data_IF_599219457324
#
_entry.id   IF_599219457324
#
_cell.length_a   1.000
_cell.length_b   1.000
_cell.length_c   1.000
_cell.angle_alpha   90.00
_cell.angle_beta   90.00
_cell.angle_gamma   90.00
#
_symmetry.space_group_name_H-M   'P 1'
#
loop_
_entity.id
_entity.type
_entity.pdbx_description
1 polymer ?
#
# COMPACT_ATOMS: atom_id res chain seq x y z
N UNK A 1 -7.77 75.10 28.69
CA UNK A 1 -8.81 74.02 29.02
C UNK A 1 -9.62 73.34 27.93
N UNK A 2 -9.67 71.72 28.43
CA UNK A 2 -10.20 70.33 27.83
C UNK A 2 -8.35 69.70 26.91
N UNK A 3 -8.17 69.16 27.45
CA UNK A 3 -7.19 68.11 26.66
C UNK A 3 -8.08 66.70 26.90
N UNK A 4 -8.18 66.07 25.51
CA UNK A 4 -9.56 65.36 24.95
C UNK A 4 -8.00 63.78 25.09
N UNK A 5 -8.81 63.14 25.70
CA UNK A 5 -7.84 62.12 26.21
C UNK A 5 -8.10 60.66 25.36
N UNK A 6 -8.26 60.60 23.97
CA UNK A 6 -8.35 59.39 23.01
C UNK A 6 -7.73 57.98 23.76
N UNK A 7 -8.84 57.40 23.95
CA UNK A 7 -8.47 55.64 24.52
C UNK A 7 -8.24 55.03 23.16
N UNK A 8 -7.35 54.43 22.84
CA UNK A 8 -7.13 53.51 21.68
C UNK A 8 -7.56 51.93 22.57
N UNK A 9 -8.12 51.44 21.91
CA UNK A 9 -8.30 50.06 22.52
C UNK A 9 -7.38 49.09 21.58
N UNK A 10 -7.04 48.07 21.85
CA UNK A 10 -6.36 47.21 20.89
C UNK A 10 -7.14 46.34 20.28
N UNK A 11 -7.47 46.06 19.12
CA UNK A 11 -7.89 45.28 18.41
C UNK A 11 -7.18 44.09 18.22
N UNK A 12 -7.53 43.05 19.72
CA UNK A 12 -6.95 42.09 18.87
C UNK A 12 -7.13 40.90 18.05
N UNK A 13 -6.44 40.85 17.27
CA UNK A 13 -6.73 39.75 15.66
C UNK A 13 -6.62 38.20 16.23
N UNK A 14 -7.50 37.35 16.56
CA UNK A 14 -7.08 36.23 16.57
C UNK A 14 -7.43 35.37 15.82
N UNK A 15 -6.11 35.15 14.93
CA UNK A 15 -5.87 34.11 13.87
C UNK A 15 -5.86 32.90 14.10
N UNK A 16 -7.47 32.49 13.83
CA UNK A 16 -7.63 30.79 13.89
C UNK A 16 -7.26 30.42 13.06
N UNK A 17 -6.19 28.99 13.67
CA UNK A 17 -5.77 27.90 12.95
C UNK A 17 -6.40 27.31 12.54
N UNK A 18 -7.26 27.67 11.24
CA UNK A 18 -8.55 26.37 11.01
C UNK A 18 -7.39 25.08 10.94
N UNK A 19 -7.18 24.15 11.83
CA UNK A 19 -6.77 22.66 11.68
C UNK A 19 -7.61 22.17 10.70
N UNK A 20 -6.88 21.71 9.45
CA UNK A 20 -8.14 21.09 8.44
C UNK A 20 -8.21 19.91 9.11
N UNK A 21 -9.62 19.20 8.30
CA UNK A 21 -9.77 17.83 9.28
C UNK A 21 -9.06 16.97 8.34
N UNK A 22 -8.50 15.87 9.14
CA UNK A 22 -7.86 15.00 9.44
C UNK A 22 -8.75 14.00 8.05
N UNK A 23 -8.65 13.91 6.71
CA UNK A 23 -9.37 12.99 6.19
C UNK A 23 -9.61 11.44 6.69
N UNK A 24 -10.81 11.03 7.29
CA UNK A 24 -10.98 9.56 7.66
C UNK A 24 -10.98 8.46 6.49
N UNK A 25 -9.53 8.59 6.46
CA UNK A 25 -9.02 7.50 5.23
C UNK A 25 -9.51 6.11 6.29
N UNK A 26 -10.89 5.40 5.07
CA UNK A 26 -10.96 4.14 5.80
C UNK A 26 -9.77 3.17 5.87
N UNK A 27 -9.92 2.60 7.07
CA UNK A 27 -8.45 1.65 7.39
C UNK A 27 -8.01 1.16 6.30
N UNK A 28 -6.92 0.74 6.70
CA UNK A 28 -6.02 0.23 5.23
C UNK A 28 -5.77 -1.31 5.49
N UNK A 29 -6.96 -2.27 4.82
CA UNK A 29 -6.56 -3.71 4.94
C UNK A 29 -5.64 -4.61 4.50
N UNK A 30 -4.15 -4.41 5.11
CA UNK A 30 -3.23 -4.83 5.14
C UNK A 30 -3.59 -6.35 4.31
N UNK A 31 -2.48 -6.74 3.09
CA UNK A 31 -2.33 -8.14 2.47
C UNK A 31 -1.47 -8.60 2.96
N UNK A 32 -0.58 -7.85 3.04
CA UNK A 32 0.91 -8.25 3.84
C UNK A 32 1.25 -7.28 5.23
N UNK A 33 1.91 -7.63 5.82
CA UNK A 33 2.46 -6.33 6.93
C UNK A 33 3.13 -6.89 8.35
N UNK A 34 4.66 -7.12 8.52
CA UNK A 34 5.04 -7.48 9.59
C UNK A 34 3.76 -7.53 10.61
N UNK A 35 4.16 -8.98 11.50
CA UNK A 35 2.78 -9.43 12.84
C UNK A 35 1.64 -9.39 11.69
N UNK A 36 1.25 -9.18 11.19
CA UNK A 36 -0.28 -9.40 10.44
C UNK A 36 -0.17 -11.16 10.17
N UNK A 37 -1.66 -11.71 10.93
CA UNK A 37 -1.87 -13.40 10.79
C UNK A 37 -3.47 -13.51 9.82
N UNK A 38 -3.34 -13.97 9.02
CA UNK A 38 -2.11 -14.67 8.08
C UNK A 38 -1.79 -13.24 7.56
N UNK A 39 -0.34 -14.12 7.33
CA UNK A 39 1.01 -12.81 6.31
C UNK A 39 1.10 -13.81 4.85
N UNK A 40 0.77 -13.70 3.47
CA UNK A 40 1.13 -14.67 2.15
C UNK A 40 2.58 -14.01 2.14
N UNK A 41 3.06 -12.96 2.17
CA UNK A 41 4.85 -12.46 2.37
C UNK A 41 5.40 -12.97 2.99
N UNK A 42 4.91 -13.76 4.24
CA UNK A 42 6.28 -15.00 4.74
C UNK A 42 5.98 -16.23 4.70
N UNK A 43 5.29 -16.33 3.97
CA UNK A 43 4.77 -18.08 3.71
C UNK A 43 6.51 -19.17 3.69
N UNK A 44 6.30 -20.16 2.86
CA UNK A 44 7.53 -21.01 3.04
C UNK A 44 8.14 -20.48 1.64
N UNK A 45 9.20 -20.06 1.93
CA UNK A 45 10.29 -19.74 0.80
C UNK A 45 10.95 -20.57 -0.50
N UNK A 46 10.57 -22.25 -0.12
CA UNK A 46 10.68 -23.32 -1.04
C UNK A 46 10.68 -22.94 -2.21
N UNK A 47 12.01 -23.31 -2.87
CA UNK A 47 12.15 -22.40 -4.50
C UNK A 47 12.90 -23.56 -5.21
N UNK A 48 12.38 -24.19 -6.36
CA UNK A 48 13.25 -25.13 -7.29
C UNK A 48 13.63 -24.18 -8.14
N UNK A 49 15.26 -24.30 -7.41
CA UNK A 49 16.12 -23.61 -9.09
C UNK A 49 16.39 -24.63 -10.27
N UNK A 50 15.65 -24.28 -11.36
CA UNK A 50 16.26 -24.68 -12.57
C UNK A 50 17.46 -24.28 -13.23
N UNK A 51 18.16 -25.30 -13.98
CA UNK A 51 19.59 -25.32 -14.98
C UNK A 51 18.87 -25.55 -16.59
N UNK A 52 19.57 -25.00 -17.40
CA UNK A 52 19.47 -25.26 -18.85
C UNK A 52 20.55 -26.76 -18.94
N UNK A 53 21.55 -27.25 -18.18
CA UNK A 53 22.33 -27.77 -18.25
C UNK A 53 22.77 -28.57 -17.22
N UNK A 54 22.14 -28.43 -15.96
CA UNK A 54 22.08 -29.41 -15.23
C UNK A 54 20.84 -29.77 -14.22
N UNK A 55 21.10 -30.47 -13.44
CA UNK A 55 19.54 -31.18 -12.36
C UNK A 55 19.00 -30.23 -11.52
N UNK A 56 17.87 -29.79 -11.39
CA UNK A 56 17.26 -28.94 -11.07
C UNK A 56 17.56 -29.04 -9.32
N UNK A 57 18.08 -27.66 -8.65
CA UNK A 57 18.17 -27.77 -7.19
C UNK A 57 17.34 -27.00 -6.38
N UNK A 58 16.76 -27.67 -5.41
CA UNK A 58 15.98 -27.48 -4.52
C UNK A 58 16.36 -26.75 -3.52
N UNK A 59 15.77 -25.42 -2.87
CA UNK A 59 16.17 -24.57 -1.92
C UNK A 59 15.23 -24.26 -0.78
N UNK A 60 16.07 -23.98 0.53
CA UNK A 60 14.46 -23.11 0.72
C UNK A 60 15.44 -21.76 1.74
N UNK A 61 15.49 -20.80 1.17
CA UNK A 61 15.97 -19.23 1.67
C UNK A 61 15.20 -19.06 3.00
N UNK A 62 15.62 -18.36 3.74
CA UNK A 62 15.64 -17.41 4.96
C UNK A 62 15.14 -16.33 5.19
N UNK A 63 13.84 -15.66 5.53
CA UNK A 63 13.51 -14.58 5.57
C UNK A 63 14.40 -14.13 6.75
N UNK A 64 14.88 -12.34 6.34
CA UNK A 64 15.89 -11.25 7.28
C UNK A 64 14.74 -11.81 8.47
N UNK A 65 15.80 -11.89 9.72
CA UNK A 65 14.84 -11.98 11.05
C UNK A 65 14.79 -9.98 11.11
N UNK A 66 15.56 -9.41 10.95
CA UNK A 66 15.80 -7.76 11.01
C UNK A 66 16.36 -6.93 10.18
N UNK A 67 15.00 -6.70 8.68
CA UNK A 67 15.90 -5.97 7.80
C UNK A 67 15.60 -4.54 8.46
N UNK A 68 17.12 -4.39 7.52
CA UNK A 68 16.87 -2.38 7.23
C UNK A 68 16.33 -1.87 6.83
N UNK A 69 15.80 -2.45 5.58
CA UNK A 69 14.71 -1.70 5.21
C UNK A 69 13.63 -2.57 4.58
N UNK A 70 12.57 -1.75 4.18
CA UNK A 70 11.05 -1.85 3.99
C UNK A 70 10.60 -2.21 2.51
N UNK A 71 9.67 -3.15 1.57
CA UNK A 71 9.31 -3.25 0.38
C UNK A 71 7.83 -2.94 0.97
N UNK A 72 7.46 -2.01 0.12
CA UNK A 72 6.18 -1.55 -0.26
C UNK A 72 5.77 -1.70 -1.93
N UNK A 73 4.89 -2.76 -1.35
CA UNK A 73 4.77 -3.79 -2.58
C UNK A 73 3.32 -3.65 -3.22
N UNK A 74 2.89 -2.51 -4.03
CA UNK A 74 2.05 -2.68 -5.24
C UNK A 74 1.54 -3.66 -5.85
N UNK A 75 0.67 -4.53 -5.91
CA UNK A 75 0.67 -5.69 -6.84
C UNK A 75 -0.56 -5.22 -7.95
N UNK A 76 -0.24 -6.49 -9.30
CA UNK A 76 -0.94 -5.99 -10.36
C UNK A 76 -2.10 -6.10 -10.31
N UNK A 77 -2.99 -6.06 -11.50
CA UNK A 77 -4.40 -6.73 -11.49
C UNK A 77 -4.18 -7.90 -11.34
N UNK A 78 -5.38 -8.45 -10.69
CA UNK A 78 -5.72 -10.18 -10.07
C UNK A 78 -6.71 -10.32 -9.91
N UNK A 79 -7.75 -9.59 -9.75
CA UNK A 79 -9.34 -9.47 -9.10
C UNK A 79 -10.10 -10.11 -10.42
N UNK A 80 -10.44 -11.19 -10.27
CA UNK A 80 -12.03 -11.35 -11.05
C UNK A 80 -13.15 -11.43 -10.63
N UNK A 81 -13.03 -10.36 -9.90
CA UNK A 81 -14.90 -9.54 -9.55
C UNK A 81 -15.20 -9.55 -10.99
N UNK A 82 -16.77 -9.49 -10.65
CA UNK A 82 -17.63 -8.67 -11.92
C UNK A 82 -17.60 -7.33 -12.17
N UNK A 83 -17.37 -6.53 -11.20
CA UNK A 83 -17.30 -4.92 -11.09
C UNK A 83 -15.98 -4.53 -12.42
N UNK A 84 -16.56 -3.22 -12.14
CA UNK A 84 -15.52 -2.15 -12.72
C UNK A 84 -14.16 -2.37 -12.16
N UNK A 85 -14.28 -1.75 -10.83
CA UNK A 85 -12.87 -1.62 -9.59
C UNK A 85 -13.87 -3.26 -8.64
N UNK A 86 -12.50 -3.70 -8.17
CA UNK A 86 -13.00 -4.66 -7.03
C UNK A 86 -12.85 -4.20 -5.76
N UNK A 87 -13.79 -4.89 -4.97
CA UNK A 87 -13.44 -4.63 -3.57
C UNK A 87 -12.29 -4.76 -2.50
N UNK A 88 -12.46 -4.53 -1.32
CA UNK A 88 -10.56 -4.66 -0.85
C UNK A 88 -10.60 -5.82 -0.11
N UNK A 89 -11.69 -6.61 -0.14
CA UNK A 89 -11.17 -8.14 0.16
C UNK A 89 -10.08 -9.59 -0.04
N UNK A 90 -9.61 -9.69 0.64
CA UNK A 90 -8.45 -10.26 0.29
C UNK A 90 -8.93 -12.06 -0.20
N UNK A 91 -9.13 -11.70 -1.37
CA UNK A 91 -9.57 -13.10 -2.44
C UNK A 91 -8.27 -13.88 -2.53
N UNK A 92 -8.14 -15.06 -3.03
CA UNK A 92 -7.21 -16.28 -3.06
C UNK A 92 -6.66 -15.61 -4.32
N UNK A 93 -6.17 -14.76 -5.16
CA UNK A 93 -5.96 -14.03 -6.34
C UNK A 93 -5.29 -13.50 -5.56
N UNK A 94 -5.45 -12.34 -4.85
CA UNK A 94 -4.60 -11.56 -3.97
C UNK A 94 -3.76 -12.26 -3.34
N UNK A 95 -3.90 -13.11 -2.55
CA UNK A 95 -3.09 -13.76 -1.84
C UNK A 95 -1.70 -14.69 -2.50
N UNK A 96 -2.62 -14.98 -3.99
CA UNK A 96 -1.22 -16.04 -4.31
C UNK A 96 -0.08 -15.07 -4.93
N UNK A 97 -1.11 -13.74 -5.72
CA UNK A 97 -0.11 -12.89 -6.03
C UNK A 97 1.50 -12.24 -5.37
N UNK A 98 0.96 -12.14 -4.16
CA UNK A 98 1.76 -11.94 -2.92
C UNK A 98 2.38 -12.89 -2.38
N UNK A 99 2.28 -14.12 -2.80
CA UNK A 99 3.63 -15.59 -2.27
C UNK A 99 4.25 -15.79 -3.48
N UNK A 100 3.99 -15.32 -5.29
CA UNK A 100 4.17 -15.22 -6.27
C UNK A 100 5.20 -14.16 -6.07
N UNK A 101 4.96 -12.89 -6.09
CA UNK A 101 5.41 -11.45 -6.49
C UNK A 101 6.61 -10.92 -5.45
N UNK A 102 5.85 -11.17 -4.02
CA UNK A 102 6.25 -10.15 -3.14
C UNK A 102 7.10 -11.43 -1.93
N UNK A 103 6.94 -12.72 -1.38
CA UNK A 103 7.51 -13.06 -0.51
C UNK A 103 8.71 -13.10 -0.36
N UNK A 104 9.14 -13.22 -1.74
CA UNK A 104 10.69 -13.69 -2.07
C UNK A 104 11.81 -12.12 -1.27
N UNK A 105 10.91 -11.06 -1.55
CA UNK A 105 11.73 -10.14 -0.93
C UNK A 105 11.54 -9.61 0.92
N UNK A 106 11.21 -10.65 1.32
CA UNK A 106 11.30 -10.87 2.84
C UNK A 106 12.44 -11.61 3.13
N UNK A 107 13.75 -11.85 2.07
CA UNK A 107 14.77 -12.14 2.47
C UNK A 107 15.84 -11.36 2.56
N UNK A 108 15.21 -10.28 2.45
CA UNK A 108 16.29 -8.60 2.92
C UNK A 108 15.14 -7.60 3.26
N UNK A 109 14.01 -7.55 3.27
CA UNK A 109 12.77 -6.25 3.89
C UNK A 109 11.61 -6.38 4.46
N UNK A 110 11.70 -5.32 5.26
CA UNK A 110 10.01 -6.46 5.76
C UNK A 110 8.66 -5.93 4.54
N UNK A 111 8.23 -6.53 4.28
CA UNK A 111 7.20 -6.46 2.98
C UNK A 111 5.53 -5.73 3.45
N UNK A 112 5.35 -4.92 3.32
CA UNK A 112 4.18 -4.82 3.12
C UNK A 112 3.52 -3.78 1.82
N UNK A 113 2.17 -5.25 1.69
CA UNK A 113 1.11 -4.98 0.88
C UNK A 113 0.15 -4.61 1.13
N UNK A 114 -0.93 -3.34 0.66
CA UNK A 114 -2.11 -2.62 0.65
C UNK A 114 -3.03 -3.54 0.03
N UNK A 115 -3.96 -3.96 0.75
CA UNK A 115 -5.54 -4.12 -0.22
C UNK A 115 -5.94 -2.89 -1.26
N UNK A 116 -6.40 -2.84 -2.11
CA UNK A 116 -6.54 -1.16 -3.29
C UNK A 116 -7.63 -2.00 -4.06
N UNK A 117 -8.58 -1.14 -4.23
CA UNK A 117 -9.55 -1.25 -5.55
C UNK A 117 -8.50 -1.12 -6.76
N UNK A 118 -8.53 -2.11 -7.44
CA UNK A 118 -7.59 -2.28 -8.74
C UNK A 118 -9.01 -2.24 -10.07
N UNK A 119 -8.73 -1.62 -10.94
CA UNK A 119 -9.24 -2.04 -12.28
C UNK A 119 -9.20 -3.62 -12.40
N UNK A 120 -10.40 -4.76 -12.25
CA UNK A 120 -10.76 -6.00 -12.39
C UNK A 120 -10.13 -6.83 -13.92
N UNK A 121 -9.59 -8.02 -13.60
CA UNK A 121 -9.99 -8.73 -15.16
C UNK A 121 -10.76 -8.86 -15.73
N UNK A 122 -11.83 -8.45 -15.03
CA UNK A 122 -13.73 -8.40 -16.35
C UNK A 122 -13.45 -6.96 -17.11
N UNK A 123 -12.67 -6.19 -16.43
CA UNK A 123 -13.40 -4.72 -16.71
C UNK A 123 -12.12 -4.76 -18.01
N UNK A 124 -10.92 -5.05 -18.22
CA UNK A 124 -9.90 -5.23 -18.85
C UNK A 124 -9.72 -6.04 -19.84
N UNK A 125 -10.33 -7.13 -20.07
CA UNK A 125 -10.87 -7.79 -21.09
C UNK A 125 -12.00 -7.73 -21.38
N UNK A 126 -13.03 -6.76 -21.00
CA UNK A 126 -14.18 -7.10 -21.44
C UNK A 126 -14.75 -5.60 -22.00
N UNK A 127 -15.79 -5.06 -22.44
CA UNK A 127 -16.54 -3.72 -22.96
C UNK A 127 -16.86 -2.77 -22.15
N UNK A 128 -16.19 -3.36 -20.87
CA UNK A 128 -16.34 -1.64 -19.65
C UNK A 128 -15.20 -1.18 -20.03
N UNK A 129 -15.41 0.35 -20.02
CA UNK A 129 -14.33 0.71 -20.46
C UNK A 129 -14.11 1.85 -18.84
N UNK A 130 -12.77 1.30 -17.87
CA UNK A 130 -12.47 2.32 -16.71
C UNK A 130 -12.32 3.55 -16.90
N UNK A 131 -13.04 4.21 -16.71
CA UNK A 131 -13.25 5.97 -16.29
C UNK A 131 -11.54 6.24 -15.51
N UNK A 132 -11.56 7.20 -15.91
CA UNK A 132 -10.42 8.33 -14.71
C UNK A 132 -10.83 8.14 -13.20
N UNK A 133 -12.30 8.08 -12.71
CA UNK A 133 -12.65 7.86 -11.50
C UNK A 133 -11.92 6.27 -10.90
N UNK A 134 -12.24 5.41 -11.46
CA UNK A 134 -12.74 4.22 -11.10
C UNK A 134 -10.67 3.54 -10.46
N UNK A 135 -9.71 4.74 -11.81
CA UNK A 135 -8.16 4.77 -11.30
C UNK A 135 -7.50 5.35 -10.22
N UNK A 136 -8.58 6.66 -9.60
CA UNK A 136 -8.32 7.32 -8.79
C UNK A 136 -8.77 6.55 -7.35
N UNK A 137 -9.72 5.55 -7.52
CA UNK A 137 -9.63 5.28 -6.26
C UNK A 137 -8.82 3.90 -5.85
N UNK A 138 -8.11 3.38 -6.75
CA UNK A 138 -7.02 2.50 -6.61
C UNK A 138 -6.01 3.37 -6.37
N UNK A 139 -5.79 4.77 -6.63
CA UNK A 139 -5.04 5.27 -6.27
C UNK A 139 -4.55 5.91 -4.82
N UNK A 140 -6.23 6.33 -4.54
CA UNK A 140 -6.11 6.70 -3.27
C UNK A 140 -6.28 5.49 -2.07
N UNK A 141 -6.29 4.71 -2.39
CA UNK A 141 -5.98 3.24 -1.06
C UNK A 141 -4.79 3.16 -1.11
N UNK A 142 -4.12 3.20 -2.09
CA UNK A 142 -2.31 2.82 -2.49
C UNK A 142 -1.57 3.90 -1.40
N UNK A 143 -2.40 5.20 -1.90
CA UNK A 143 -1.95 6.46 -0.93
C UNK A 143 -1.84 6.43 0.61
N UNK A 144 -3.52 6.20 1.05
CA UNK A 144 -4.01 5.99 2.21
C UNK A 144 -2.82 5.22 3.08
N UNK A 145 -2.78 3.59 2.38
CA UNK A 145 -1.99 3.01 3.15
C UNK A 145 -0.21 3.13 2.77
N UNK A 146 -0.23 3.85 2.41
CA UNK A 146 1.77 4.57 2.32
C UNK A 146 1.85 5.25 3.49
N UNK A 147 0.67 6.31 3.15
CA UNK A 147 0.63 7.47 4.55
C UNK A 147 0.49 6.81 5.87
N UNK A 148 -0.42 5.60 6.10
CA UNK A 148 -0.01 4.34 7.23
C UNK A 148 1.23 4.38 7.18
N UNK A 149 1.72 2.82 6.17
CA UNK A 149 3.39 2.77 6.51
C UNK A 149 4.24 3.95 6.76
N UNK A 150 3.90 5.19 6.59
CA UNK A 150 5.44 6.07 6.74
C UNK A 150 5.58 6.39 7.85
N UNK A 151 3.91 6.84 8.39
CA UNK A 151 3.65 7.33 9.85
C UNK A 151 3.60 5.94 10.84
N UNK A 152 3.69 4.80 10.49
CA UNK A 152 4.16 3.79 11.41
C UNK A 152 5.79 3.24 11.53
N UNK A 153 6.67 3.70 10.70
CA UNK A 153 7.96 3.45 10.20
C UNK A 153 8.44 4.78 10.13
N UNK A 154 8.73 5.28 11.06
CA UNK A 154 9.41 6.93 10.84
C UNK A 154 11.07 6.38 10.38
N UNK A 155 11.55 7.13 10.03
CA UNK A 155 13.15 7.10 9.52
C UNK A 155 13.56 5.67 8.97
N UNK A 156 12.40 4.56 8.64
CA UNK A 156 12.56 3.71 8.16
C UNK A 156 13.07 4.16 6.47
N UNK A 157 14.04 3.11 5.78
CA UNK A 157 14.20 3.14 4.15
C UNK A 157 13.50 2.24 3.48
N UNK A 158 12.77 2.51 2.00
CA UNK A 158 11.83 1.59 1.54
C UNK A 158 12.05 1.45 0.53
N UNK A 159 11.79 0.74 -0.18
CA UNK A 159 11.96 0.15 -1.56
C UNK A 159 10.00 0.09 -2.40
N UNK A 160 10.10 0.96 -3.16
CA UNK A 160 8.99 0.77 -3.32
C UNK A 160 8.80 0.03 -4.56
N UNK A 161 8.02 -1.27 -5.19
CA UNK A 161 7.67 -2.60 -5.85
C UNK A 161 6.03 -2.23 -6.59
N UNK A 162 6.60 -1.82 -8.05
CA UNK A 162 4.90 -1.79 -8.36
C UNK A 162 4.86 -3.17 -10.19
N UNK A 163 3.97 -3.20 -10.02
CA UNK A 163 3.91 -4.32 -11.36
C UNK A 163 2.36 -4.12 -12.33
N UNK A 164 2.94 -4.09 -13.36
CA UNK A 164 1.40 -3.88 -14.10
C UNK A 164 0.69 -2.73 -13.54
N UNK A 165 -0.76 -2.90 -13.15
CA UNK A 165 -1.21 -1.43 -12.47
C UNK A 165 -1.14 -0.72 -11.66
N UNK A 166 0.20 -1.85 -10.35
CA UNK A 166 0.66 -1.42 -9.75
C UNK A 166 1.81 -0.18 -10.00
N UNK A 167 2.16 -0.25 -11.02
CA UNK A 167 2.91 0.46 -11.18
C UNK A 167 2.49 1.96 -11.52
#
# INVERSE_FOLDING_TARGET
MRKVLRLLLPVAVATGVLAAPAAAHADTIWLCRPGATPNPCKGSLKTTIRYEKKSPKVVTPKAAKKPGIDCFYVYPTVSEQNTVTSNRAKDPQEITIAKYQAARFSEVCDVYAPMYRQITLKAILGTATPTPEDRELGFTDVKAAFDEYRAANPGRGYVLIGHSQGS
#
